data_IF_933358208597
#
_entry.id   IF_933358208597
#
_cell.length_a   1.000
_cell.length_b   1.000
_cell.length_c   1.000
_cell.angle_alpha   90.00
_cell.angle_beta   90.00
_cell.angle_gamma   90.00
#
_symmetry.space_group_name_H-M   'P 1'
#
loop_
_entity.id
_entity.type
_entity.pdbx_description
1 polymer ?
#
# COMPACT_ATOMS: atom_id res chain seq x y z
N UNK A 1 7.81 -17.59 -25.91
CA UNK A 1 6.36 -18.03 -25.21
C UNK A 1 7.05 -18.17 -23.62
N UNK A 2 7.24 -17.60 -22.84
CA UNK A 2 7.26 -17.54 -21.45
C UNK A 2 5.54 -18.03 -20.83
N UNK A 3 5.66 -19.12 -20.27
CA UNK A 3 4.32 -18.96 -19.92
C UNK A 3 4.15 -18.83 -18.21
N UNK A 4 3.91 -18.08 -18.20
CA UNK A 4 3.30 -17.24 -16.78
C UNK A 4 2.19 -18.05 -16.26
N UNK A 5 3.02 -19.18 -15.02
CA UNK A 5 1.62 -19.99 -14.72
C UNK A 5 1.59 -19.41 -12.79
N UNK A 6 0.14 -18.82 -12.13
CA UNK A 6 -0.14 -18.49 -11.53
C UNK A 6 -0.48 -19.56 -10.38
N UNK A 7 -0.88 -19.15 -8.95
CA UNK A 7 -1.39 -20.34 -8.25
C UNK A 7 -1.99 -19.58 -6.81
N UNK A 8 -3.42 -18.69 -7.20
CA UNK A 8 -3.59 -18.26 -6.54
C UNK A 8 -3.69 -18.92 -4.86
N UNK A 9 -4.62 -20.09 -4.78
CA UNK A 9 -5.09 -20.03 -3.51
C UNK A 9 -4.23 -20.12 -2.26
N UNK A 10 -2.52 -19.66 -2.28
CA UNK A 10 -1.60 -20.30 -1.22
C UNK A 10 -1.18 -18.34 -0.66
N UNK A 11 -1.88 -17.65 -1.06
CA UNK A 11 -1.49 -16.14 -0.13
C UNK A 11 -2.04 -16.34 1.01
N UNK A 12 -3.34 -17.60 1.27
CA UNK A 12 -3.34 -17.16 2.32
C UNK A 12 -3.41 -18.94 3.31
N UNK A 13 -2.30 -19.77 2.96
CA UNK A 13 -2.13 -21.12 3.57
C UNK A 13 -0.71 -21.66 2.92
N UNK A 14 0.11 -20.96 2.20
CA UNK A 14 1.80 -21.15 2.05
C UNK A 14 2.52 -19.61 2.84
N UNK A 15 3.71 -20.00 2.68
CA UNK A 15 4.60 -18.88 3.06
C UNK A 15 4.23 -17.50 2.16
N UNK A 16 3.66 -16.23 2.44
CA UNK A 16 3.23 -15.50 1.30
C UNK A 16 4.40 -14.69 0.58
N UNK A 17 5.54 -14.56 1.48
CA UNK A 17 6.82 -14.48 0.74
C UNK A 17 7.37 -15.02 -0.69
N UNK A 18 6.71 -17.06 -0.25
CA UNK A 18 7.18 -17.44 -1.50
C UNK A 18 6.46 -17.32 -2.88
N UNK A 19 5.30 -16.02 -2.89
CA UNK A 19 4.42 -15.65 -3.54
C UNK A 19 4.49 -14.36 -4.36
N UNK A 20 4.51 -13.51 -3.18
CA UNK A 20 4.92 -12.23 -3.85
C UNK A 20 6.48 -11.84 -3.44
N UNK A 21 7.17 -12.60 -2.49
CA UNK A 21 8.75 -11.74 -2.63
C UNK A 21 8.71 -10.81 -1.28
N UNK A 22 10.18 -9.95 -1.66
CA UNK A 22 10.17 -8.84 -0.70
C UNK A 22 9.15 -8.31 -1.57
N UNK A 23 8.05 -7.36 -0.22
CA UNK A 23 7.14 -6.46 -0.59
C UNK A 23 6.80 -5.11 0.30
N UNK A 24 6.51 -3.94 -0.49
CA UNK A 24 6.46 -2.67 -0.03
C UNK A 24 4.81 -3.08 0.59
N UNK A 25 4.27 -2.12 1.67
CA UNK A 25 2.74 -2.38 1.89
C UNK A 25 2.80 -0.82 2.01
N UNK A 26 1.56 -0.40 0.83
CA UNK A 26 0.83 0.94 0.83
C UNK A 26 -0.47 0.91 1.20
N UNK A 27 -0.74 2.12 2.25
CA UNK A 27 -2.54 2.21 2.37
C UNK A 27 -3.02 3.61 2.09
N UNK A 28 -4.19 3.50 1.34
CA UNK A 28 -4.83 4.34 1.03
C UNK A 28 -5.78 4.91 1.95
N UNK A 29 -6.82 5.93 1.36
CA UNK A 29 -7.26 6.64 2.02
C UNK A 29 -8.78 5.91 1.92
N UNK A 30 -8.60 4.49 2.71
CA UNK A 30 -10.17 3.97 3.21
C UNK A 30 -10.02 3.19 4.36
N UNK A 31 -11.16 2.97 4.82
CA UNK A 31 -11.70 2.39 5.90
C UNK A 31 -10.69 0.80 5.78
N UNK A 32 -10.14 0.11 6.60
CA UNK A 32 -9.19 -1.05 6.91
C UNK A 32 -10.14 -2.12 6.95
N UNK A 33 -10.85 -3.27 6.19
CA UNK A 33 -11.95 -3.89 6.85
C UNK A 33 -11.57 -5.21 6.42
N UNK A 34 -10.16 -5.61 5.87
CA UNK A 34 -9.64 -6.50 6.17
C UNK A 34 -9.26 -7.21 7.11
N UNK A 35 -9.37 -8.30 7.74
CA UNK A 35 -9.37 -9.19 9.28
C UNK A 35 -8.17 -8.49 9.71
N UNK A 36 -7.54 -8.50 10.71
CA UNK A 36 -6.76 -7.77 11.41
C UNK A 36 -5.67 -8.82 11.16
N UNK A 37 -5.64 -10.00 11.59
CA UNK A 37 -4.28 -10.56 11.60
C UNK A 37 -3.58 -10.83 10.77
N UNK A 38 -4.35 -10.38 8.90
CA UNK A 38 -3.45 -10.53 7.94
C UNK A 38 -2.91 -8.73 7.80
N UNK A 39 -3.55 -8.19 8.20
CA UNK A 39 -3.27 -6.64 8.06
C UNK A 39 -1.83 -6.59 9.16
N UNK A 40 -1.72 -7.09 9.86
CA UNK A 40 -0.52 -6.81 11.00
C UNK A 40 0.38 -8.18 10.88
N UNK A 41 0.12 -9.50 9.60
CA UNK A 41 0.88 -9.90 9.16
C UNK A 41 1.54 -9.07 8.30
N UNK A 42 1.22 -8.47 7.10
CA UNK A 42 1.63 -8.09 5.51
C UNK A 42 2.31 -6.87 6.54
N UNK A 43 1.81 -5.90 7.41
CA UNK A 43 2.48 -4.53 7.97
C UNK A 43 4.12 -5.22 8.55
N UNK A 44 3.76 -6.36 9.29
CA UNK A 44 4.88 -6.56 9.61
C UNK A 44 6.36 -7.47 8.80
N UNK A 45 6.04 -8.42 7.97
CA UNK A 45 6.65 -8.57 7.03
C UNK A 45 6.82 -7.83 5.73
N UNK A 46 6.53 -6.59 5.44
CA UNK A 46 6.52 -5.69 4.58
C UNK A 46 8.28 -5.07 4.93
N UNK A 47 8.91 -4.80 3.95
CA UNK A 47 10.33 -4.30 3.82
C UNK A 47 10.01 -2.88 3.73
N UNK A 48 9.15 -2.15 3.43
CA UNK A 48 8.93 -0.68 2.99
C UNK A 48 6.98 -0.47 3.61
N UNK A 49 6.76 0.22 4.39
CA UNK A 49 5.34 0.72 5.04
C UNK A 49 5.36 2.44 4.49
N UNK A 50 3.80 2.41 3.42
CA UNK A 50 3.70 3.52 3.63
C UNK A 50 2.01 3.90 3.39
N UNK A 51 2.08 5.08 3.91
CA UNK A 51 0.59 5.54 4.09
C UNK A 51 0.22 6.85 3.21
N UNK A 52 -0.87 6.99 2.11
CA UNK A 52 -0.75 7.78 1.37
C UNK A 52 -2.29 9.22 2.06
N UNK A 53 -1.78 9.93 2.22
CA UNK A 53 -2.83 10.86 2.61
C UNK A 53 -3.50 10.89 3.78
N UNK A 54 -4.81 10.59 3.78
CA UNK A 54 -5.55 10.44 4.79
C UNK A 54 -5.36 8.82 4.96
N UNK A 55 -5.05 8.08 4.38
CA UNK A 55 -4.43 6.56 4.91
C UNK A 55 -3.54 6.63 6.09
N UNK A 56 -3.15 7.68 6.32
CA UNK A 56 -2.58 7.83 7.85
C UNK A 56 -3.18 7.83 8.69
N UNK A 57 -4.58 8.57 8.78
CA UNK A 57 -5.32 8.44 9.52
C UNK A 57 -6.13 6.99 9.53
N UNK A 58 -6.54 6.66 8.54
CA UNK A 58 -6.63 4.94 8.40
C UNK A 58 -5.79 4.07 9.29
N UNK A 59 -4.62 4.34 9.09
CA UNK A 59 -4.13 3.20 9.68
C UNK A 59 -3.44 3.34 11.41
N UNK A 60 -3.25 5.09 11.45
CA UNK A 60 -3.59 5.41 12.91
C UNK A 60 -5.05 4.44 14.12
N UNK A 61 -5.87 4.65 12.92
CA UNK A 61 -7.63 4.01 13.42
C UNK A 61 -7.50 2.65 12.92
N UNK A 62 -7.09 2.10 12.42
CA UNK A 62 -6.82 1.05 12.99
C UNK A 62 -6.25 0.33 13.99
N UNK A 63 -4.68 0.83 14.40
CA UNK A 63 -4.03 0.24 15.09
C UNK A 63 -4.41 0.34 16.45
N UNK A 64 -5.36 1.19 16.74
CA UNK A 64 -6.15 1.82 18.14
C UNK A 64 -7.20 0.38 18.26
N UNK A 65 -7.98 0.00 17.12
CA UNK A 65 -8.61 -0.87 17.06
C UNK A 65 -8.03 -2.63 17.52
N UNK A 66 -6.95 -2.72 17.16
CA UNK A 66 -6.26 -3.64 17.94
C UNK A 66 -5.99 -4.15 19.08
N UNK A 67 -6.53 -5.48 19.48
CA UNK A 67 -6.66 -5.97 20.84
C UNK A 67 -5.31 -5.48 21.41
N UNK A 68 -4.17 -5.75 20.93
CA UNK A 68 -2.90 -5.38 21.42
C UNK A 68 -2.12 -4.62 20.31
N UNK A 69 -1.33 -3.82 20.21
CA UNK A 69 -0.35 -2.98 19.60
C UNK A 69 0.80 -3.71 19.49
N UNK A 70 1.59 -4.84 20.48
CA UNK A 70 2.28 -5.38 20.88
C UNK A 70 2.19 -5.94 19.61
N UNK A 71 1.53 -6.65 18.88
CA UNK A 71 1.19 -7.65 18.14
C UNK A 71 2.24 -7.11 16.85
N UNK A 72 2.18 -5.70 16.32
CA UNK A 72 3.11 -4.97 15.80
C UNK A 72 4.45 -4.77 15.87
N UNK A 73 5.47 -5.28 14.95
CA UNK A 73 7.07 -4.46 15.88
C UNK A 73 7.50 -3.37 15.05
N UNK A 74 6.41 -2.51 14.25
CA UNK A 74 6.66 -1.50 13.96
C UNK A 74 5.52 -0.56 13.50
N UNK A 75 5.05 0.52 14.40
CA UNK A 75 3.64 0.85 14.30
C UNK A 75 3.92 2.07 13.33
N UNK A 76 4.31 3.06 13.26
CA UNK A 76 4.59 3.81 11.94
C UNK A 76 5.41 3.73 11.12
N UNK A 77 4.45 4.51 9.93
CA UNK A 77 5.13 4.01 8.20
C UNK A 77 6.38 4.46 7.88
N UNK A 78 7.00 4.10 7.63
CA UNK A 78 8.59 4.91 6.92
C UNK A 78 8.25 5.85 6.21
N UNK A 79 7.31 6.00 5.74
CA UNK A 79 7.06 7.04 5.03
C UNK A 79 5.57 7.44 5.02
N UNK A 80 5.28 8.63 4.87
CA UNK A 80 4.03 9.18 4.36
C UNK A 80 4.08 10.38 3.52
N UNK A 81 2.81 10.18 1.82
CA UNK A 81 3.18 11.58 0.94
C UNK A 81 2.04 11.40 0.98
N UNK A 82 1.97 12.59 -0.02
CA UNK A 82 0.40 13.45 -0.24
C UNK A 82 0.40 14.72 -0.52
N UNK A 83 -0.27 15.81 -0.84
CA UNK A 83 -0.46 16.78 -0.36
C UNK A 83 -1.63 17.56 0.72
N UNK A 84 -1.58 16.47 1.11
CA UNK A 84 -2.02 16.87 2.73
C UNK A 84 -2.91 17.58 3.28
N UNK A 85 -4.34 17.52 2.28
CA UNK A 85 -5.73 17.91 2.35
C UNK A 85 -6.87 17.06 2.99
N UNK A 86 -6.43 15.63 3.29
CA UNK A 86 -7.03 14.88 3.67
C UNK A 86 -5.97 14.46 5.35
N UNK A 87 -5.27 14.27 5.29
CA UNK A 87 -5.02 14.18 6.62
C UNK A 87 -5.25 14.92 7.53
N UNK A 88 -5.42 14.69 8.62
CA UNK A 88 -5.71 15.36 10.10
C UNK A 88 -4.56 16.38 10.81
N UNK A 89 -4.14 17.61 10.81
CA UNK A 89 -3.51 17.94 11.19
C UNK A 89 -2.69 17.41 12.22
N UNK A 90 -3.69 17.10 13.20
CA UNK A 90 -3.08 16.62 14.50
C UNK A 90 -2.06 14.63 14.42
N UNK A 91 -2.83 14.38 13.20
CA UNK A 91 -1.63 13.17 12.67
C UNK A 91 -0.88 13.51 11.79
N UNK A 92 -0.40 14.64 11.35
CA UNK A 92 0.61 15.15 10.30
C UNK A 92 1.56 15.89 11.23
N UNK A 93 0.80 16.29 12.26
CA UNK A 93 2.26 17.13 13.36
C UNK A 93 2.41 15.81 14.33
N UNK A 94 1.86 14.81 14.74
CA UNK A 94 2.27 13.77 15.20
C UNK A 94 3.68 12.63 14.54
N UNK A 95 3.06 12.45 13.19
CA UNK A 95 4.41 12.07 12.12
C UNK A 95 5.68 12.69 12.34
N UNK A 96 5.37 14.01 12.12
CA UNK A 96 6.87 14.88 11.96
C UNK A 96 7.75 14.64 13.24
N UNK A 97 6.37 15.17 14.80
CA UNK A 97 7.32 14.63 15.86
C UNK A 97 7.90 13.30 16.11
N UNK A 98 7.45 12.41 15.44
CA UNK A 98 7.85 10.94 15.27
C UNK A 98 9.34 10.73 14.39
N UNK A 99 9.27 11.67 13.55
CA UNK A 99 10.64 11.44 13.37
C UNK A 99 10.47 10.85 11.60
N UNK A 100 8.89 10.50 11.32
CA UNK A 100 8.42 9.73 10.11
C UNK A 100 8.79 10.59 8.60
N UNK A 101 9.37 10.26 8.21
CA UNK A 101 9.55 10.61 6.32
C UNK A 101 8.36 11.35 6.22
N UNK A 102 8.10 12.62 5.94
CA UNK A 102 6.78 13.21 5.22
C UNK A 102 7.27 14.00 3.94
N UNK A 103 6.95 12.82 3.01
CA UNK A 103 7.02 13.60 1.63
C UNK A 103 5.55 14.63 1.12
N UNK A 104 5.83 15.33 0.71
CA UNK A 104 4.95 16.51 0.14
C UNK A 104 5.04 16.11 -2.01
N UNK A 105 3.48 15.61 -2.15
CA UNK A 105 3.86 15.19 -3.20
C UNK A 105 2.34 16.31 -4.16
N UNK A 106 2.64 17.74 -3.96
CA UNK A 106 1.52 18.43 -4.73
C UNK A 106 0.64 18.26 -5.96
N UNK A 107 1.64 17.43 -6.77
CA UNK A 107 1.10 17.39 -8.12
C UNK A 107 -0.53 17.00 -8.32
N UNK A 108 -0.99 18.19 -8.93
CA UNK A 108 -2.50 18.13 -8.73
C UNK A 108 -3.08 16.97 -10.12
N UNK A 109 -2.20 17.04 -10.99
CA UNK A 109 -2.63 16.13 -12.12
C UNK A 109 -2.30 14.22 -12.16
N UNK A 110 -2.15 14.08 -11.32
CA UNK A 110 -1.85 12.33 -10.12
C UNK A 110 -2.55 12.63 -9.28
N UNK A 111 -2.95 11.46 -8.69
CA UNK A 111 -3.45 10.66 -7.52
C UNK A 111 -2.48 10.60 -6.87
N UNK A 112 -3.15 10.51 -5.23
CA UNK A 112 -1.95 10.00 -4.09
C UNK A 112 -2.09 9.21 -4.34
N UNK A 113 -2.77 8.02 -5.03
CA UNK A 113 -1.88 6.67 -4.85
C UNK A 113 -0.64 6.39 -5.91
N UNK A 114 -0.97 7.10 -7.19
CA UNK A 114 0.40 7.52 -8.29
C UNK A 114 1.17 7.52 -7.98
N UNK A 115 0.81 9.37 -7.52
CA UNK A 115 2.34 9.79 -6.78
C UNK A 115 2.93 8.70 -5.09
N UNK A 116 2.14 8.05 -4.24
CA UNK A 116 2.95 7.27 -3.74
C UNK A 116 3.45 5.98 -4.20
N UNK A 117 2.86 5.34 -5.03
CA UNK A 117 3.66 4.59 -6.10
C UNK A 117 5.20 5.25 -6.35
N UNK A 118 4.95 6.23 -7.13
CA UNK A 118 6.17 6.87 -7.28
C UNK A 118 7.31 7.23 -6.23
N UNK A 119 7.21 7.58 -4.90
CA UNK A 119 7.94 7.86 -4.55
C UNK A 119 8.62 6.40 -3.26
N UNK A 120 7.62 5.16 -3.39
CA UNK A 120 8.38 3.73 -3.35
C UNK A 120 9.32 3.62 -4.10
N UNK A 121 9.10 3.78 -5.55
CA UNK A 121 10.16 3.68 -6.24
C UNK A 121 11.14 4.17 -6.59
N UNK A 122 11.44 5.31 -5.54
CA UNK A 122 12.96 5.92 -5.39
C UNK A 122 13.18 5.71 -4.30
N UNK A 123 12.66 4.76 -3.32
CA UNK A 123 13.54 3.91 -2.21
C UNK A 123 14.33 3.00 -3.11
N UNK A 124 15.84 2.70 -2.37
CA UNK A 124 16.80 1.79 -3.02
C UNK A 124 16.55 0.48 -2.46
N UNK A 125 15.09 0.02 -2.75
CA UNK A 125 14.77 -1.21 -2.34
C UNK A 125 15.37 -2.20 -3.92
N UNK A 126 16.63 -2.99 -4.16
CA UNK A 126 17.24 -3.94 -4.81
C UNK A 126 16.24 -4.95 -5.07
N UNK A 127 15.69 -5.63 -4.11
CA UNK A 127 14.96 -6.99 -4.29
C UNK A 127 13.72 -6.96 -4.08
N UNK A 128 12.43 -5.12 -3.99
CA UNK A 128 11.74 -5.48 -4.25
C UNK A 128 10.80 -6.21 -4.91
N UNK A 129 10.05 -6.77 -5.09
CA UNK A 129 9.23 -7.65 -6.02
C UNK A 129 7.93 -7.30 -6.17
N UNK A 130 7.34 -7.11 -5.27
CA UNK A 130 5.56 -6.40 -5.15
C UNK A 130 5.34 -5.44 -4.54
N UNK A 131 4.40 -4.89 -5.11
CA UNK A 131 3.83 -3.29 -3.68
C UNK A 131 2.33 -4.15 -3.41
N UNK A 132 1.99 -4.14 -2.58
CA UNK A 132 0.54 -4.21 -2.10
C UNK A 132 0.03 -3.07 -1.62
N UNK A 133 -0.98 -3.23 -2.45
CA UNK A 133 -1.71 -1.43 -1.93
C UNK A 133 -3.10 -2.01 -0.88
N UNK A 134 -3.44 -1.56 0.27
CA UNK A 134 -4.81 -1.56 0.96
C UNK A 134 -5.41 -0.76 0.57
N UNK A 135 -6.80 -0.85 -0.61
CA UNK A 135 -7.37 0.00 -0.70
C UNK A 135 -8.92 -1.06 -0.44
N UNK A 136 -10.18 -0.40 -0.70
CA UNK A 136 -11.58 -0.54 -0.85
C UNK A 136 -11.97 -0.35 -1.94
N UNK A 137 -12.56 -1.57 -2.43
CA UNK A 137 -13.72 -1.55 -4.16
C UNK A 137 -14.64 -1.61 -3.73
N UNK A 138 -15.59 -0.89 -2.66
CA UNK A 138 -16.70 -0.39 -1.94
C UNK A 138 -17.01 1.67 -2.10
N UNK A 139 -17.64 1.63 -2.54
CA UNK A 139 -17.85 3.41 -2.45
C UNK A 139 -17.72 3.87 -3.42
N UNK A 140 -16.76 5.23 -3.58
CA UNK A 140 -16.84 6.02 -4.55
C UNK A 140 -16.20 5.07 -6.33
N UNK A 141 -17.46 5.15 -6.61
CA UNK A 141 -16.67 4.08 -8.19
C UNK A 141 -15.53 4.85 -8.96
N UNK A 142 -15.60 6.21 -8.92
CA UNK A 142 -14.65 7.25 -9.86
C UNK A 142 -13.57 6.79 -8.90
N UNK A 143 -13.13 6.52 -7.60
CA UNK A 143 -12.08 6.14 -7.29
C UNK A 143 -11.47 4.80 -7.36
N UNK A 144 -12.43 4.23 -7.72
CA UNK A 144 -12.68 2.44 -7.93
C UNK A 144 -11.70 2.24 -9.40
N UNK A 145 -12.43 3.76 -10.45
CA UNK A 145 -12.06 3.45 -11.57
C UNK A 145 -10.67 3.95 -12.01
N UNK A 146 -10.30 5.08 -10.84
CA UNK A 146 -8.81 5.96 -10.72
C UNK A 146 -7.71 4.72 -10.16
N UNK A 147 -8.08 4.07 -9.11
CA UNK A 147 -6.99 2.63 -8.40
C UNK A 147 -6.67 1.76 -9.50
N UNK A 148 -7.62 1.29 -10.82
CA UNK A 148 -7.58 0.57 -11.70
C UNK A 148 -6.62 1.28 -12.81
N UNK A 149 -6.96 2.69 -13.39
CA UNK A 149 -5.93 3.02 -14.17
C UNK A 149 -4.67 3.12 -13.75
N UNK A 150 -4.40 3.71 -12.27
CA UNK A 150 -3.14 3.25 -11.63
C UNK A 150 -2.59 2.27 -11.91
N UNK A 151 -3.33 0.79 -11.60
CA UNK A 151 -2.87 -0.50 -11.81
C UNK A 151 -2.64 -1.00 -13.53
N UNK A 152 -3.29 0.14 -14.17
CA UNK A 152 -3.24 0.23 -16.07
C UNK A 152 -1.68 0.36 -16.00
N UNK A 153 -1.36 1.70 -14.98
CA UNK A 153 -0.73 2.64 -15.70
C UNK A 153 0.99 2.07 -14.86
N UNK A 154 1.06 1.16 -14.06
CA UNK A 154 2.05 0.99 -13.20
C UNK A 154 3.04 0.46 -13.73
N UNK A 155 2.91 -0.48 -14.92
CA UNK A 155 4.44 -1.07 -15.83
C UNK A 155 5.19 0.17 -15.84
N UNK A 156 4.38 1.62 -17.07
CA UNK A 156 5.58 2.46 -17.03
C UNK A 156 5.90 2.94 -16.22
N UNK A 157 5.09 3.74 -14.75
CA UNK A 157 5.37 4.08 -13.58
C UNK A 157 6.80 3.18 -13.09
N UNK A 158 6.55 2.12 -13.24
CA UNK A 158 7.76 1.76 -12.66
C UNK A 158 8.86 1.13 -13.38
N UNK A 159 9.29 1.98 -14.20
CA UNK A 159 10.00 2.03 -15.36
C UNK A 159 10.54 0.41 -16.67
N UNK A 160 9.51 -0.39 -16.68
CA UNK A 160 9.67 -1.65 -16.77
C UNK A 160 10.21 -2.74 -15.91
N UNK A 161 10.11 -2.02 -14.61
CA UNK A 161 11.20 -3.37 -13.57
C UNK A 161 9.84 -4.30 -13.42
N UNK A 162 10.77 -5.77 -13.10
CA UNK A 162 9.33 -6.59 -12.72
C UNK A 162 8.61 -6.25 -11.35
N UNK A 163 8.46 -5.61 -10.49
CA UNK A 163 7.68 -5.05 -9.85
C UNK A 163 6.08 -5.04 -10.06
N UNK A 164 5.81 -6.12 -8.96
CA UNK A 164 4.43 -6.73 -9.26
C UNK A 164 2.84 -5.59 -8.27
N UNK A 165 2.27 -5.03 -8.99
CA UNK A 165 0.82 -4.25 -8.18
C UNK A 165 0.08 -5.17 -7.74
N UNK A 166 0.03 -4.93 -6.60
CA UNK A 166 -1.45 -5.87 -5.99
C UNK A 166 -2.37 -4.79 -5.09
N UNK A 167 -3.80 -4.94 -5.83
CA UNK A 167 -4.50 -4.01 -5.01
C UNK A 167 -5.27 -5.01 -4.09
N UNK A 168 -5.39 -5.00 -2.62
CA UNK A 168 -5.90 -5.94 -2.12
C UNK A 168 -7.44 -4.97 -1.05
N UNK A 169 -8.76 -5.24 -1.46
CA UNK A 169 -9.26 -4.97 -0.55
C UNK A 169 -10.04 -6.32 0.45
N UNK A 170 -11.01 -6.22 0.96
CA UNK A 170 -11.66 -7.15 2.29
C UNK A 170 -12.32 -8.36 1.60
N UNK A 171 -12.71 -8.14 -0.03
CA UNK A 171 -13.43 -9.06 -0.85
C UNK A 171 -12.54 -9.63 -2.19
N UNK A 172 -11.32 -8.94 -2.72
CA UNK A 172 -10.63 -9.16 -3.69
C UNK A 172 -9.57 -9.29 -3.55
N UNK A 173 -8.75 -9.60 -4.73
CA UNK A 173 -7.16 -9.34 -5.03
C UNK A 173 -7.20 -9.02 -6.49
N UNK A 174 -6.89 -8.00 -6.83
CA UNK A 174 -6.55 -7.12 -7.90
C UNK A 174 -5.21 -7.02 -8.88
N UNK A 175 -4.98 -7.43 -9.77
CA UNK A 175 -3.61 -7.14 -9.78
C UNK A 175 -3.74 -6.98 -11.79
N UNK A 176 -3.00 -6.58 -12.28
CA UNK A 176 -2.53 -6.48 -14.07
C UNK A 176 -2.02 -7.32 -14.72
N UNK A 177 -2.53 -8.65 -15.51
CA UNK A 177 -2.03 -9.16 -16.37
C UNK A 177 -1.42 -8.99 -17.75
N UNK A 178 -0.14 -8.60 -17.86
CA UNK A 178 0.77 -8.33 -18.50
C UNK A 178 0.66 -9.01 -20.21
N UNK A 179 0.44 -8.71 -21.71
CA UNK A 179 0.42 -9.28 -22.50
C UNK A 179 1.25 -10.24 -22.42
#
# INVERSE_FOLDING_TARGET
>A
MTTTIWKVPKLFGGSLNDIIGHFAVLILNRPINIPQKYVVELWNKACLRATADGGTDRWYKFVSLLKSQSELKQVDPDFISGDFDSIKPETLEKCKENGINVILTPDQDKTDFTKALEEIMKFPLDELQSIITIVEDSGRLDHIMSNLNTLYSAPELFGNSSVRLYLLSTESLTWLLAP
#
